data_IF_062339749945
#
_entry.id   IF_062339749945
#
_cell.length_a   1.000
_cell.length_b   1.000
_cell.length_c   1.000
_cell.angle_alpha   90.00
_cell.angle_beta   90.00
_cell.angle_gamma   90.00
#
_symmetry.space_group_name_H-M   'P 1'
#
loop_
_entity.id
_entity.type
_entity.pdbx_description
1 polymer ?
#
# COMPACT_ATOMS: atom_id res chain seq x y z
N UNK A 1 -14.03 5.77 -1.83
CA UNK A 1 -13.83 5.87 -2.41
C UNK A 1 -13.86 7.22 -3.07
N UNK A 2 -13.03 8.53 -2.58
CA UNK A 2 -13.29 9.63 -3.37
C UNK A 2 -12.28 8.93 -5.33
N UNK A 3 -11.18 8.88 -4.90
CA UNK A 3 -10.19 9.06 -6.13
C UNK A 3 -10.76 8.12 -7.10
N UNK A 4 -11.02 6.81 -6.65
CA UNK A 4 -11.44 5.81 -7.32
C UNK A 4 -12.81 6.24 -8.01
N UNK A 5 -13.95 7.22 -7.59
CA UNK A 5 -14.85 7.28 -8.09
C UNK A 5 -14.66 8.35 -9.06
N UNK A 6 -13.86 8.99 -8.86
CA UNK A 6 -13.39 10.63 -9.75
C UNK A 6 -12.79 9.93 -10.75
N UNK A 7 -11.68 9.11 -10.59
CA UNK A 7 -11.41 8.64 -12.35
C UNK A 7 -12.32 7.96 -12.84
N UNK A 8 -13.29 6.83 -12.21
CA UNK A 8 -14.58 6.34 -13.23
C UNK A 8 -15.08 7.84 -13.60
N UNK A 9 -15.05 8.66 -13.56
CA UNK A 9 -16.31 10.03 -13.80
C UNK A 9 -15.17 10.70 -15.09
N UNK A 10 -14.04 10.43 -15.41
CA UNK A 10 -13.22 10.77 -16.40
C UNK A 10 -12.53 9.75 -17.22
N UNK A 11 -13.19 8.62 -17.16
CA UNK A 11 -12.91 7.10 -18.10
C UNK A 11 -11.79 6.87 -17.76
N UNK A 12 -11.29 7.28 -16.51
CA UNK A 12 -9.71 6.49 -16.07
C UNK A 12 -9.76 4.57 -15.63
N UNK A 13 -9.01 4.15 -16.19
CA UNK A 13 -9.24 2.79 -15.66
C UNK A 13 -8.16 2.72 -14.15
N UNK A 14 -8.74 2.44 -12.94
CA UNK A 14 -7.82 2.12 -11.59
C UNK A 14 -7.47 1.12 -11.07
N UNK A 15 -6.19 1.13 -11.07
CA UNK A 15 -5.30 0.25 -10.73
C UNK A 15 -4.68 -0.06 -9.54
N UNK A 16 -4.98 -0.95 -7.96
CA UNK A 16 -4.65 -1.04 -6.81
C UNK A 16 -3.01 -1.72 -7.04
N UNK A 17 -1.97 -1.12 -6.38
CA UNK A 17 -1.04 -1.80 -5.99
C UNK A 17 -0.60 -1.69 -4.46
N UNK A 18 -1.44 -2.93 -3.50
CA UNK A 18 -1.17 -3.66 -2.68
C UNK A 18 -0.04 -3.64 -2.13
N UNK A 19 0.76 -2.79 -1.09
CA UNK A 19 2.28 -3.05 -0.77
C UNK A 19 1.97 -3.75 0.82
N UNK A 20 2.47 -5.21 0.64
CA UNK A 20 2.50 -6.06 2.12
C UNK A 20 3.16 -5.28 3.10
N UNK A 21 2.74 -5.00 4.25
CA UNK A 21 3.34 -4.55 5.17
C UNK A 21 4.27 -4.94 6.06
N UNK A 22 5.94 -4.65 5.74
CA UNK A 22 6.46 -5.14 6.81
C UNK A 22 7.36 -3.72 7.50
N UNK A 23 6.30 -4.29 8.94
CA UNK A 23 6.81 -2.89 9.89
C UNK A 23 8.02 -2.52 10.01
N UNK A 24 8.77 -3.90 10.32
CA UNK A 24 10.26 -3.70 10.63
C UNK A 24 11.11 -3.34 9.82
N UNK A 25 11.07 -3.95 8.61
CA UNK A 25 11.59 -3.19 7.79
C UNK A 25 11.05 -1.83 7.64
N UNK A 26 10.03 -1.33 7.25
CA UNK A 26 9.81 -0.17 7.83
C UNK A 26 10.42 1.03 8.53
N UNK A 27 10.02 0.56 10.00
CA UNK A 27 11.11 1.32 11.31
C UNK A 27 12.41 1.51 10.82
N UNK A 28 12.98 0.11 10.46
CA UNK A 28 14.77 0.39 10.01
C UNK A 28 15.18 1.15 8.54
N UNK A 29 14.19 0.96 7.47
CA UNK A 29 14.24 2.39 7.05
C UNK A 29 14.39 3.98 7.31
N UNK A 30 13.05 3.94 7.96
CA UNK A 30 12.80 5.04 8.66
C UNK A 30 14.06 5.71 9.75
N UNK A 31 14.66 4.94 10.10
CA UNK A 31 15.77 5.05 11.46
C UNK A 31 16.90 5.94 10.44
N UNK A 32 16.98 5.06 9.19
CA UNK A 32 18.04 5.99 8.14
C UNK A 32 17.99 7.56 7.70
N UNK A 33 16.63 7.76 7.85
CA UNK A 33 16.25 8.97 7.70
C UNK A 33 16.45 10.61 8.79
N UNK A 34 16.58 11.49 8.41
CA UNK A 34 16.98 12.73 9.26
C UNK A 34 15.87 14.19 8.98
N UNK A 35 16.40 14.82 9.66
CA UNK A 35 14.98 16.12 9.45
C UNK A 35 13.63 15.42 9.62
N UNK A 36 12.75 16.18 9.02
CA UNK A 36 11.44 16.23 8.48
C UNK A 36 11.04 14.30 7.87
N UNK A 37 12.25 14.33 7.64
CA UNK A 37 11.84 12.72 6.40
C UNK A 37 12.26 11.67 7.44
N UNK A 38 12.12 12.00 8.87
CA UNK A 38 12.03 10.94 9.78
C UNK A 38 10.68 11.05 10.36
N UNK A 39 9.94 9.91 10.40
CA UNK A 39 8.62 9.62 11.01
C UNK A 39 8.97 8.99 12.18
N UNK A 40 8.10 9.82 13.13
CA UNK A 40 7.97 9.06 14.92
C UNK A 40 7.84 7.04 14.63
N UNK A 41 8.05 6.70 15.43
CA UNK A 41 8.09 4.97 14.94
C UNK A 41 6.04 4.81 15.67
N UNK A 42 6.05 5.82 16.47
CA UNK A 42 4.09 5.67 16.95
C UNK A 42 3.73 6.36 15.58
N UNK A 43 3.74 6.93 15.12
CA UNK A 43 3.02 7.29 13.68
C UNK A 43 2.97 6.07 12.49
N UNK A 44 4.04 5.59 12.42
CA UNK A 44 4.23 4.58 11.69
C UNK A 44 3.19 3.26 12.33
N UNK A 45 2.94 3.09 13.38
CA UNK A 45 2.21 1.90 14.27
C UNK A 45 0.60 2.37 13.97
N UNK A 46 0.53 3.70 14.55
CA UNK A 46 -1.23 4.05 13.76
C UNK A 46 -1.18 4.59 12.49
N UNK A 47 -0.62 4.53 11.83
CA UNK A 47 -0.68 3.96 10.19
C UNK A 47 -1.00 2.88 9.45
N UNK A 48 -0.60 2.17 10.33
CA UNK A 48 -0.30 0.20 10.15
C UNK A 48 -2.12 0.01 10.77
N UNK A 49 -2.41 0.36 11.71
CA UNK A 49 -3.66 -0.01 12.68
C UNK A 49 -4.64 0.42 11.20
N UNK A 50 -4.44 1.48 10.51
CA UNK A 50 -5.27 1.82 9.59
C UNK A 50 -5.56 1.23 8.22
N UNK A 51 -4.90 0.10 7.88
CA UNK A 51 -4.45 -0.20 6.99
C UNK A 51 -5.73 -1.21 6.77
N UNK A 52 -6.40 -1.01 5.57
CA UNK A 52 -7.67 -1.65 5.05
C UNK A 52 -6.92 -2.43 3.72
N UNK A 53 -7.43 -3.46 3.48
CA UNK A 53 -7.09 -4.39 2.52
C UNK A 53 -7.83 -4.13 1.26
N UNK A 54 -7.54 -3.48 0.17
CA UNK A 54 -8.14 -3.04 -1.19
C UNK A 54 -9.32 -4.11 -1.48
N UNK A 55 -10.31 -3.87 -1.87
CA UNK A 55 -11.46 -4.90 -1.86
C UNK A 55 -12.19 -4.33 -3.63
N UNK A 56 -12.63 -5.43 -4.51
CA UNK A 56 -12.73 -4.80 -6.06
C UNK A 56 -14.38 -3.80 -6.16
N UNK A 57 -14.73 -4.53 -4.39
CA UNK A 57 -16.60 -3.73 -4.42
C UNK A 57 -15.73 -1.99 -4.01
N UNK A 58 -14.17 -1.81 -4.39
CA UNK A 58 -14.39 0.01 -4.03
C UNK A 58 -13.96 0.69 -5.37
N UNK A 59 -14.17 -0.65 -6.14
CA UNK A 59 -14.18 -0.41 -7.81
C UNK A 59 -12.91 -0.31 -9.06
N UNK A 60 -11.75 -1.03 -8.08
CA UNK A 60 -10.52 -1.23 -8.74
C UNK A 60 -10.71 -2.54 -10.07
N UNK A 61 -10.27 -1.84 -11.16
CA UNK A 61 -10.31 -2.73 -12.42
C UNK A 61 -9.57 -4.02 -11.86
N UNK A 62 -8.17 -3.39 -11.65
CA UNK A 62 -7.13 -4.45 -11.44
C UNK A 62 -6.67 -4.51 -9.86
N UNK A 63 -6.39 -5.48 -8.87
CA UNK A 63 -5.68 -5.60 -7.86
C UNK A 63 -4.22 -6.29 -7.78
N UNK A 64 -2.78 -5.48 -7.87
CA UNK A 64 -1.84 -6.21 -7.60
C UNK A 64 -1.41 -6.23 -6.18
N UNK A 65 -0.54 -7.36 -5.90
CA UNK A 65 -0.17 -7.69 -4.54
C UNK A 65 1.47 -7.31 -4.42
N UNK A 66 2.13 -6.97 -3.52
CA UNK A 66 3.69 -6.13 -3.92
C UNK A 66 4.24 -6.42 -2.79
N UNK A 67 5.30 -7.24 -2.99
CA UNK A 67 6.31 -7.76 -1.96
C UNK A 67 7.93 -6.75 -2.56
N UNK A 68 8.64 -6.56 -1.36
CA UNK A 68 9.52 -5.75 -1.40
C UNK A 68 11.10 -7.01 -1.35
N UNK A 69 11.31 -7.44 -2.44
CA UNK A 69 11.85 -8.23 -2.40
C UNK A 69 13.83 -7.95 -2.80
N UNK A 70 14.04 -7.45 -1.62
CA UNK A 70 15.85 -7.02 -1.67
C UNK A 70 16.05 -5.74 -2.83
N UNK A 71 17.08 -5.05 -2.21
CA UNK A 71 18.00 -4.65 -3.13
C UNK A 71 16.89 -3.38 -4.20
N UNK A 72 16.43 -3.04 -3.52
CA UNK A 72 14.84 -1.71 -3.97
C UNK A 72 14.01 -2.07 -5.18
N UNK A 73 14.10 -3.47 -5.24
CA UNK A 73 13.04 -4.29 -6.35
C UNK A 73 11.77 -4.56 -5.61
N UNK A 74 10.99 -4.70 -6.11
CA UNK A 74 9.75 -5.50 -6.16
C UNK A 74 8.76 -6.39 -6.53
N UNK A 75 8.64 -7.45 -5.72
CA UNK A 75 7.79 -8.63 -6.57
C UNK A 75 6.52 -8.18 -6.50
N UNK A 76 5.60 -8.23 -7.77
CA UNK A 76 4.35 -7.67 -8.23
C UNK A 76 3.74 -9.24 -8.47
N UNK A 77 2.59 -9.27 -7.81
CA UNK A 77 1.67 -10.78 -7.79
C UNK A 77 0.12 -10.37 -8.23
N UNK A 78 -0.91 -11.05 -9.48
CA UNK A 78 -2.17 -11.09 -9.34
C UNK A 78 -2.70 -10.88 -7.46
N UNK A 79 -3.48 -10.20 -7.25
CA UNK A 79 -4.43 -10.11 -6.20
C UNK A 79 -5.00 -11.46 -5.99
N UNK A 80 -5.27 -12.00 -4.83
CA UNK A 80 -6.09 -13.39 -4.77
C UNK A 80 -6.55 -12.73 -3.50
N UNK A 81 -7.95 -12.60 -3.63
CA UNK A 81 -8.86 -12.48 -2.96
C UNK A 81 -9.43 -13.29 -2.10
N UNK A 82 -8.28 -13.59 -0.70
CA UNK A 82 -8.91 -14.80 0.17
C UNK A 82 -9.35 -14.03 1.30
N UNK A 83 -10.63 -14.51 1.27
CA UNK A 83 -11.17 -13.93 2.51
C UNK A 83 -10.49 -14.63 3.85
N UNK A 84 -10.38 -13.67 4.76
CA UNK A 84 -10.14 -14.24 6.44
C UNK A 84 -10.94 -14.19 7.06
#
# INVERSE_FOLDING_TARGET
AELIHLGHLYGATIIGYYFETNVRQSLERNRQRTGKARVPDIAIFATLKKLVRPTYAEGFAQIFHVRTAGDETFEVSNWVDTEI
#
